data_IF_269903806091
#
_entry.id   IF_269903806091
#
_cell.length_a   1.000
_cell.length_b   1.000
_cell.length_c   1.000
_cell.angle_alpha   90.00
_cell.angle_beta   90.00
_cell.angle_gamma   90.00
#
_symmetry.space_group_name_H-M   'P 1'
#
loop_
_entity.id
_entity.type
_entity.pdbx_description
1 polymer ?
#
# COMPACT_ATOMS: atom_id res chain seq x y z
N UNK A 1 0.77 13.15 18.69
CA UNK A 1 1.33 12.72 17.93
C UNK A 1 2.02 13.34 16.55
N UNK A 2 3.06 13.05 16.74
CA UNK A 2 4.24 13.70 15.44
C UNK A 2 3.91 13.56 13.88
N UNK A 3 4.18 14.25 13.04
CA UNK A 3 3.98 13.99 11.44
C UNK A 3 5.04 12.46 11.09
N UNK A 4 6.21 12.51 11.49
CA UNK A 4 7.34 11.81 11.86
C UNK A 4 6.45 10.04 12.15
N UNK A 5 6.23 10.11 13.22
CA UNK A 5 5.60 8.89 13.44
C UNK A 5 4.31 8.32 12.56
N UNK A 6 3.21 9.72 11.86
CA UNK A 6 2.24 8.62 10.68
C UNK A 6 3.42 8.67 9.57
N UNK A 7 4.31 9.31 9.26
CA UNK A 7 4.96 8.60 7.75
C UNK A 7 5.40 7.23 7.75
N UNK A 8 6.23 7.23 9.54
CA UNK A 8 6.90 5.90 9.40
C UNK A 8 5.62 4.62 9.28
N UNK A 9 3.85 5.41 9.74
CA UNK A 9 3.46 4.08 9.73
C UNK A 9 2.91 4.07 8.32
N UNK A 10 2.56 4.86 7.53
CA UNK A 10 2.28 4.90 6.38
C UNK A 10 3.23 4.15 5.60
N UNK A 11 4.74 4.27 5.67
CA UNK A 11 5.71 3.89 4.63
C UNK A 11 5.13 1.79 5.28
N UNK A 12 5.33 1.67 6.77
CA UNK A 12 4.94 0.00 7.23
C UNK A 12 3.71 -0.42 6.27
N UNK A 13 2.71 0.83 6.15
CA UNK A 13 1.39 0.17 5.90
C UNK A 13 1.64 -0.52 3.86
N UNK A 14 2.42 0.53 3.47
CA UNK A 14 2.84 0.42 1.45
C UNK A 14 3.84 -0.90 1.73
N UNK A 15 4.70 -0.85 2.66
CA UNK A 15 5.53 -2.21 2.48
C UNK A 15 4.29 -3.58 2.88
N UNK A 16 3.75 -3.93 3.97
CA UNK A 16 2.98 -4.70 3.71
C UNK A 16 1.70 -4.78 3.20
N UNK A 17 1.58 -4.09 1.82
CA UNK A 17 0.76 -4.14 0.89
C UNK A 17 1.94 -4.70 -0.23
N UNK A 18 2.79 -4.43 0.00
CA UNK A 18 3.61 -4.91 -1.12
C UNK A 18 4.31 -6.04 -0.76
N UNK A 19 4.60 -6.70 0.14
CA UNK A 19 4.36 -8.25 0.26
C UNK A 19 2.82 -9.17 0.18
N UNK A 20 2.06 -8.33 0.86
CA UNK A 20 0.58 -8.99 0.42
C UNK A 20 0.52 -9.30 -1.63
N UNK A 21 0.74 -8.00 -1.87
CA UNK A 21 1.11 -8.29 -3.54
C UNK A 21 2.14 -9.65 -4.17
N UNK A 22 3.07 -9.40 -3.04
CA UNK A 22 4.36 -10.03 -4.00
C UNK A 22 4.52 -11.32 -3.11
N UNK A 23 3.36 -12.05 -2.23
CA UNK A 23 3.90 -13.74 -1.98
C UNK A 23 4.54 -14.93 -2.75
N UNK A 24 3.61 -14.80 -4.27
CA UNK A 24 4.04 -16.06 -4.81
C UNK A 24 4.93 -15.76 -5.73
N UNK A 25 5.72 -14.27 -5.80
CA UNK A 25 6.65 -14.27 -7.16
C UNK A 25 6.27 -13.87 -8.55
N UNK A 26 5.03 -14.36 -8.70
CA UNK A 26 4.28 -14.29 -10.15
C UNK A 26 4.04 -13.03 -10.91
N UNK A 27 5.72 -11.81 -10.49
CA UNK A 27 4.78 -10.67 -11.02
C UNK A 27 4.52 -10.65 -12.51
N UNK A 28 3.45 -11.29 -13.07
CA UNK A 28 3.53 -10.99 -14.18
C UNK A 28 1.46 -10.64 -14.51
N UNK A 29 1.26 -10.24 -14.73
CA UNK A 29 -0.57 -9.40 -14.85
C UNK A 29 -1.19 -9.65 -13.63
N UNK A 30 -1.20 -10.02 -12.88
CA UNK A 30 -1.94 -10.02 -11.14
C UNK A 30 -1.53 -9.30 -10.44
N UNK A 31 -2.52 -8.45 -10.24
CA UNK A 31 -2.55 -7.43 -8.78
C UNK A 31 -2.49 -8.17 -7.17
N UNK A 32 -3.33 -9.05 -7.20
CA UNK A 32 -2.92 -9.90 -6.20
C UNK A 32 -3.30 -11.47 -6.27
N UNK A 33 -2.99 -11.97 -5.33
CA UNK A 33 -2.88 -13.51 -5.54
C UNK A 33 -4.40 -14.15 -4.95
N UNK A 34 -4.41 -15.33 -6.11
CA UNK A 34 -5.86 -15.80 -6.16
C UNK A 34 -6.71 -15.96 -4.30
N UNK A 35 -5.73 -16.16 -3.30
CA UNK A 35 -5.94 -16.04 -2.24
C UNK A 35 -6.58 -15.16 -1.17
N UNK A 36 -6.40 -13.69 -1.80
CA UNK A 36 -6.16 -12.66 -1.51
C UNK A 36 -8.24 -11.93 -1.95
N UNK A 37 -8.59 -12.02 -0.85
CA UNK A 37 -9.97 -11.73 -0.48
C UNK A 37 -10.12 -10.51 -1.33
N UNK A 38 -11.69 -10.20 -1.92
CA UNK A 38 -12.02 -8.85 -2.10
C UNK A 38 -11.60 -7.66 -1.27
N UNK A 39 -12.26 -8.05 -0.39
CA UNK A 39 -12.12 -6.94 0.80
C UNK A 39 -10.62 -6.75 1.24
N UNK A 40 -9.27 -7.76 1.34
CA UNK A 40 -8.33 -6.96 1.54
C UNK A 40 -7.50 -6.66 0.63
N UNK A 41 -8.20 -6.97 -1.14
CA UNK A 41 -7.48 -6.22 -2.01
C UNK A 41 -8.09 -5.03 -2.42
N UNK A 42 -9.50 -4.27 -1.90
CA UNK A 42 -9.83 -3.31 -1.66
C UNK A 42 -8.81 -2.91 -1.10
N UNK A 43 -8.79 -3.24 0.54
CA UNK A 43 -8.08 -1.85 1.59
C UNK A 43 -7.04 -1.81 1.20
N UNK A 44 -6.39 -2.82 0.13
CA UNK A 44 -5.07 -2.36 -0.39
C UNK A 44 -4.20 -1.31 -1.19
N UNK A 45 -5.66 -1.56 -2.73
CA UNK A 45 -5.68 -0.80 -3.11
C UNK A 45 -6.08 1.00 -2.51
N UNK A 46 -7.07 0.59 -1.64
CA UNK A 46 -7.51 2.53 -0.95
C UNK A 46 -6.39 2.91 -0.22
N UNK A 47 -5.81 1.56 0.42
CA UNK A 47 -4.56 2.54 1.09
C UNK A 47 -2.98 3.00 0.68
N UNK A 48 -3.03 2.67 -0.98
CA UNK A 48 -1.88 3.08 -1.90
C UNK A 48 -2.57 4.11 -2.15
N UNK A 49 -3.79 4.65 -2.55
CA UNK A 49 -4.26 5.58 -2.97
C UNK A 49 -3.87 7.18 -1.64
N UNK A 50 -4.20 6.19 -0.77
CA UNK A 50 -4.04 7.58 0.80
C UNK A 50 -3.04 7.76 0.49
N UNK A 51 -1.56 6.84 0.58
CA UNK A 51 -0.10 7.03 1.00
C UNK A 51 0.20 7.82 -0.42
N UNK A 52 -0.22 7.90 -1.41
CA UNK A 52 0.17 8.61 -3.28
C UNK A 52 -0.41 10.25 -2.54
N UNK A 53 -1.54 10.21 -2.27
CA UNK A 53 -2.06 11.18 -1.89
C UNK A 53 -1.25 12.15 -0.63
N UNK A 54 -0.93 11.70 -0.05
CA UNK A 54 0.01 12.12 1.22
C UNK A 54 1.51 12.52 0.52
N UNK A 55 2.15 11.58 -0.15
CA UNK A 55 3.29 11.77 -1.06
C UNK A 55 3.28 12.63 -2.26
N UNK A 56 2.02 13.11 -2.94
CA UNK A 56 1.77 13.94 -3.84
C UNK A 56 1.98 15.40 -3.13
N UNK A 57 0.73 15.64 -2.04
CA UNK A 57 0.71 16.76 -1.11
C UNK A 57 2.30 17.56 -0.97
N UNK A 58 3.22 16.20 -0.54
CA UNK A 58 4.25 16.53 0.03
C UNK A 58 5.57 17.22 -1.29
N UNK A 59 4.97 16.83 -2.27
CA UNK A 59 6.04 17.17 -3.57
C UNK A 59 5.45 18.70 -3.83
N UNK A 60 4.48 19.24 -3.86
CA UNK A 60 3.74 20.42 -4.26
C UNK A 60 3.67 21.86 -2.98
N UNK A 61 4.99 21.03 -2.17
CA UNK A 61 5.35 22.24 -1.07
C UNK A 61 6.70 22.36 -1.30
#
# INVERSE_FOLDING_TARGET
>A
MTIQRLERSLYKLGCSINTLRNKEGTGHGRIFLPNVSKDEARLAIESMGIISEFLLSKLEE
#
